data_IF_360870319161
#
_entry.id   IF_360870319161
#
_cell.length_a   1.000
_cell.length_b   1.000
_cell.length_c   1.000
_cell.angle_alpha   90.00
_cell.angle_beta   90.00
_cell.angle_gamma   90.00
#
_symmetry.space_group_name_H-M   'P 1'
#
loop_
_entity.id
_entity.type
_entity.pdbx_description
1 polymer ?
#
# COMPACT_ATOMS: atom_id res chain seq x y z
N UNK A 1 8.26 -32.42 0.31
CA UNK A 1 7.37 -31.47 1.25
C UNK A 1 6.64 -30.05 1.09
N UNK A 2 6.12 -29.63 1.24
CA UNK A 2 5.10 -28.22 0.82
C UNK A 2 6.01 -27.70 1.83
N UNK A 3 6.85 -26.39 1.05
CA UNK A 3 7.53 -25.91 1.95
C UNK A 3 6.73 -24.45 2.37
N UNK A 4 6.47 -23.82 3.59
CA UNK A 4 5.49 -23.12 4.10
C UNK A 4 5.67 -21.50 3.56
N UNK A 5 4.84 -21.45 2.85
CA UNK A 5 3.80 -20.27 2.26
C UNK A 5 4.00 -18.50 3.34
N UNK A 6 4.83 -17.96 3.20
CA UNK A 6 4.38 -16.78 3.58
C UNK A 6 3.05 -16.08 3.38
N UNK A 7 2.31 -16.14 4.04
CA UNK A 7 0.80 -15.45 3.99
C UNK A 7 1.01 -13.86 3.97
N UNK A 8 1.43 -13.83 4.89
CA UNK A 8 1.27 -12.33 6.32
C UNK A 8 2.73 -11.53 6.22
N UNK A 9 3.23 -10.84 5.92
CA UNK A 9 4.64 -10.26 5.86
C UNK A 9 4.48 -8.81 6.44
N UNK A 10 4.87 -8.41 7.56
CA UNK A 10 4.16 -6.79 8.18
C UNK A 10 6.33 -6.33 8.49
N UNK A 11 6.44 -5.60 8.12
CA UNK A 11 8.00 -4.79 7.97
C UNK A 11 7.46 -3.42 8.59
N UNK A 12 7.92 -2.66 9.50
CA UNK A 12 7.81 -1.66 10.42
C UNK A 12 9.38 -1.36 10.70
N UNK A 13 9.77 -0.61 9.97
CA UNK A 13 11.38 0.23 9.98
C UNK A 13 11.42 0.61 8.69
N UNK A 14 11.91 2.07 9.43
CA UNK A 14 12.03 3.07 8.70
C UNK A 14 13.52 3.18 7.47
N UNK A 15 14.39 2.19 7.63
CA UNK A 15 15.69 2.04 6.98
C UNK A 15 15.97 0.82 6.18
N UNK A 16 14.69 0.03 6.13
CA UNK A 16 14.84 -1.21 5.07
C UNK A 16 15.05 -0.81 3.76
N UNK A 17 16.61 -1.14 3.12
CA UNK A 17 16.41 -0.23 1.52
C UNK A 17 16.52 -1.37 0.34
N UNK A 18 16.45 -2.75 0.85
CA UNK A 18 15.94 -3.64 0.16
C UNK A 18 15.30 -4.93 0.59
N UNK A 19 15.30 -5.80 -0.04
CA UNK A 19 14.61 -7.14 0.52
C UNK A 19 15.30 -7.72 1.68
N UNK A 20 15.35 -8.33 2.80
CA UNK A 20 15.76 -9.00 3.85
C UNK A 20 16.23 -10.22 3.22
N UNK A 21 17.58 -10.55 2.99
CA UNK A 21 18.15 -11.24 2.42
C UNK A 21 17.61 -13.29 2.50
N UNK A 22 16.82 -13.23 3.86
CA UNK A 22 15.70 -14.20 3.82
C UNK A 22 14.50 -14.52 3.57
N UNK A 23 14.08 -14.22 3.23
CA UNK A 23 12.48 -13.97 2.13
C UNK A 23 13.02 -14.17 0.86
N UNK A 24 13.57 -15.47 0.67
CA UNK A 24 13.61 -16.26 -0.66
C UNK A 24 12.35 -16.94 -1.35
N UNK A 25 11.83 -17.46 -0.22
CA UNK A 25 10.44 -18.24 -0.86
C UNK A 25 9.77 -17.65 -1.78
N UNK A 26 9.09 -18.50 -2.45
CA UNK A 26 8.18 -18.08 -3.16
C UNK A 26 6.60 -17.21 -2.42
N UNK A 27 6.19 -16.12 -2.80
CA UNK A 27 5.41 -15.40 -2.06
C UNK A 27 3.86 -15.68 -2.32
N UNK A 28 2.96 -16.18 -1.36
CA UNK A 28 1.42 -16.06 -1.73
C UNK A 28 0.97 -15.27 -1.08
N UNK A 29 1.28 -14.39 -0.56
CA UNK A 29 0.65 -13.33 0.40
C UNK A 29 -0.35 -12.77 0.39
N UNK A 30 -1.46 -13.14 1.40
CA UNK A 30 -2.72 -12.18 1.41
C UNK A 30 -2.73 -10.68 1.88
N UNK A 31 -1.53 -10.48 2.67
CA UNK A 31 -1.25 -9.10 3.59
C UNK A 31 0.42 -8.56 2.97
N UNK A 32 0.40 -7.56 2.76
CA UNK A 32 1.51 -6.85 2.62
C UNK A 32 1.29 -5.50 3.20
N UNK A 33 1.84 -5.62 4.30
CA UNK A 33 2.42 -4.05 5.42
C UNK A 33 3.82 -3.59 5.49
N UNK A 34 3.76 -2.47 4.80
CA UNK A 34 5.82 -2.14 4.41
C UNK A 34 5.42 -0.41 4.82
N UNK A 35 5.14 -0.48 6.15
CA UNK A 35 5.32 1.20 6.50
C UNK A 35 6.72 1.91 6.44
N UNK A 36 6.55 3.17 5.85
CA UNK A 36 7.61 3.91 6.43
C UNK A 36 8.80 3.81 5.19
N UNK A 37 9.00 2.74 4.78
CA UNK A 37 9.92 2.25 3.32
C UNK A 37 10.42 3.49 2.42
N UNK A 38 10.96 3.39 1.52
CA UNK A 38 11.01 4.10 0.26
C UNK A 38 11.40 3.30 -0.58
N UNK A 39 11.77 2.14 -0.57
CA UNK A 39 11.91 0.71 -1.07
C UNK A 39 10.52 0.26 -1.56
N UNK A 40 10.43 -0.19 -3.15
CA UNK A 40 9.80 -0.71 -3.31
C UNK A 40 10.08 -2.06 -3.95
N UNK A 41 11.24 -2.77 -3.36
CA UNK A 41 11.19 -3.83 -4.03
C UNK A 41 10.19 -4.90 -3.43
N UNK A 42 9.99 -4.77 -2.52
CA UNK A 42 9.05 -5.43 -1.75
C UNK A 42 7.63 -5.70 -2.41
N UNK A 43 7.10 -4.05 -2.27
CA UNK A 43 5.83 -3.81 -2.72
C UNK A 43 6.08 -4.69 -4.47
N UNK A 44 6.55 -4.26 -5.34
CA UNK A 44 6.96 -4.78 -6.43
C UNK A 44 6.84 -6.08 -6.90
N UNK A 45 7.28 -6.86 -5.64
CA UNK A 45 7.57 -8.56 -5.58
C UNK A 45 6.19 -9.31 -4.87
N UNK A 46 5.56 -8.83 -3.83
CA UNK A 46 4.13 -8.81 -3.51
C UNK A 46 3.38 -8.89 -4.58
N UNK A 47 3.18 -7.70 -5.18
CA UNK A 47 2.23 -7.60 -6.64
C UNK A 47 2.23 -8.38 -7.60
N UNK A 48 3.70 -8.77 -7.98
CA UNK A 48 3.96 -10.04 -9.16
C UNK A 48 3.53 -11.24 -8.25
N UNK A 49 4.39 -11.96 -7.66
CA UNK A 49 3.89 -13.17 -7.38
C UNK A 49 2.55 -13.52 -6.37
N UNK A 50 2.22 -12.41 -5.89
CA UNK A 50 1.18 -13.14 -4.76
C UNK A 50 -0.01 -12.86 -5.33
N UNK A 51 -1.17 -13.99 -5.80
CA UNK A 51 -2.28 -13.82 -6.60
C UNK A 51 -3.69 -13.40 -5.74
N UNK A 52 -3.33 -13.68 -4.31
CA UNK A 52 -4.24 -13.74 -3.36
C UNK A 52 -4.22 -11.98 -2.81
N UNK A 53 -3.33 -11.42 -2.75
CA UNK A 53 -3.05 -10.46 -2.32
C UNK A 53 -4.03 -9.37 -2.00
N UNK A 54 -4.72 -9.22 -0.74
CA UNK A 54 -6.17 -8.18 -0.79
C UNK A 54 -6.05 -7.42 0.70
N UNK A 55 -4.53 -7.14 1.13
CA UNK A 55 -4.50 -6.03 2.50
C UNK A 55 -2.66 -5.31 1.67
N UNK A 56 -2.82 -4.24 1.92
CA UNK A 56 -1.57 -3.65 1.03
C UNK A 56 -1.67 -2.32 1.40
N UNK A 57 -0.38 -2.25 2.62
CA UNK A 57 0.01 -0.90 3.05
C UNK A 57 1.69 -0.64 2.65
N UNK A 58 1.75 0.90 2.13
CA UNK A 58 3.26 1.29 1.94
C UNK A 58 2.81 2.71 1.66
N UNK A 59 3.80 3.58 1.28
CA UNK A 59 3.96 4.80 1.34
C UNK A 59 3.04 4.93 -0.09
N UNK A 60 2.30 6.65 -0.04
CA UNK A 60 1.44 6.94 -1.60
C UNK A 60 2.11 6.92 -2.89
N UNK A 61 3.41 7.25 -2.67
CA UNK A 61 4.79 7.31 -3.97
C UNK A 61 5.23 5.87 -4.17
N UNK A 62 5.30 5.02 -3.51
CA UNK A 62 5.48 3.67 -3.86
C UNK A 62 4.30 2.98 -3.92
N UNK A 63 3.50 3.37 -3.86
CA UNK A 63 1.81 2.37 -4.22
C UNK A 63 1.29 2.76 -5.90
N UNK A 64 1.56 4.18 -6.32
CA UNK A 64 1.24 4.48 -7.55
C UNK A 64 2.29 4.18 -8.22
N UNK A 65 3.82 4.00 -8.01
CA UNK A 65 4.65 3.52 -9.08
C UNK A 65 5.09 2.30 -9.05
N UNK A 66 4.40 1.47 -8.16
CA UNK A 66 5.40 0.12 -7.55
C UNK A 66 3.82 -1.28 -8.18
N UNK A 67 2.53 -0.77 -7.99
CA UNK A 67 1.46 -1.74 -7.92
C UNK A 67 0.87 -1.53 -9.43
N UNK A 68 0.49 -2.84 -10.10
CA UNK A 68 0.32 -2.56 -11.23
C UNK A 68 -1.20 -2.50 -11.77
N UNK A 69 -1.75 -2.20 -12.32
CA UNK A 69 -3.81 -1.61 -11.97
C UNK A 69 -4.19 -2.79 -12.03
N UNK A 70 -3.62 -3.98 -12.36
CA UNK A 70 -4.35 -5.21 -11.71
C UNK A 70 -4.79 -6.05 -10.52
N UNK A 71 -3.90 -5.12 -9.52
CA UNK A 71 -4.05 -5.29 -8.00
C UNK A 71 -4.90 -4.61 -7.41
N UNK A 72 -5.06 -3.56 -7.63
CA UNK A 72 -5.90 -2.83 -7.59
C UNK A 72 -7.46 -3.34 -7.41
N UNK A 73 -8.44 -3.65 -8.39
CA UNK A 73 -9.63 -4.59 -7.84
C UNK A 73 -9.79 -5.94 -6.60
N UNK A 74 -8.51 -6.30 -6.73
CA UNK A 74 -8.80 -7.20 -5.12
C UNK A 74 -8.25 -6.97 -4.04
N UNK A 75 -8.03 -5.69 -3.90
CA UNK A 75 -7.90 -5.41 -2.76
C UNK A 75 -9.17 -5.08 -1.59
N UNK A 76 -8.69 -5.51 -0.25
CA UNK A 76 -9.73 -5.07 0.57
C UNK A 76 -9.51 -4.17 1.41
N UNK A 77 -8.19 -4.19 1.79
CA UNK A 77 -8.44 -3.42 2.46
C UNK A 77 -6.67 -2.26 2.36
N UNK A 78 -6.53 -1.01 2.29
CA UNK A 78 -6.01 -0.20 1.16
C UNK A 78 -5.71 1.17 2.63
N UNK A 79 -3.96 0.93 3.00
CA UNK A 79 -3.73 1.75 3.64
C UNK A 79 -2.17 2.39 3.29
N UNK A 80 -2.20 3.56 3.15
CA UNK A 80 -1.00 4.65 2.31
C UNK A 80 -0.44 5.56 3.13
N UNK A 81 0.70 5.96 3.30
CA UNK A 81 1.30 6.87 4.18
C UNK A 81 2.32 8.07 3.50
N UNK A 82 2.32 9.34 3.51
CA UNK A 82 2.72 10.65 3.59
C UNK A 82 1.57 11.30 2.35
N UNK A 83 2.42 11.74 2.02
CA UNK A 83 1.73 13.13 0.37
C UNK A 83 0.87 12.44 -0.25
N UNK A 84 -0.72 13.13 -0.30
CA UNK A 84 -1.30 11.83 -1.12
C UNK A 84 -1.01 12.76 -2.32
N UNK A 85 -0.64 11.93 -3.68
CA UNK A 85 -0.52 12.14 -5.03
C UNK A 85 -1.89 12.23 -5.54
N UNK A 86 -1.62 12.91 -7.20
CA UNK A 86 -3.08 13.02 -6.82
C UNK A 86 -3.60 11.66 -8.59
N UNK A 87 -2.55 10.66 -9.09
CA UNK A 87 -2.32 9.28 -9.08
C UNK A 87 -3.34 8.52 -8.39
N UNK A 88 -2.92 8.52 -7.17
CA UNK A 88 -3.93 8.05 -5.83
C UNK A 88 -5.22 8.20 -5.55
N UNK A 89 -5.83 9.16 -6.44
CA UNK A 89 -7.27 9.60 -6.64
C UNK A 89 -8.10 8.45 -7.53
N UNK A 90 -7.12 8.05 -8.88
CA UNK A 90 -7.83 7.19 -9.72
C UNK A 90 -7.18 5.85 -9.56
N UNK A 91 -6.37 5.10 -8.45
CA UNK A 91 -6.21 4.49 -7.52
C UNK A 91 -7.80 3.75 -6.95
N UNK A 92 -7.66 4.86 -6.30
CA UNK A 92 -9.25 4.16 -5.21
C UNK A 92 -10.12 4.40 -6.12
N UNK A 93 -10.39 5.04 -7.16
CA UNK A 93 -11.33 4.59 -8.34
C UNK A 93 -11.77 3.37 -8.67
N UNK A 94 -10.36 2.48 -8.56
CA UNK A 94 -10.35 1.40 -9.28
C UNK A 94 -10.61 0.13 -8.17
N UNK A 95 -10.31 0.88 -6.57
CA UNK A 95 -10.26 -0.28 -5.69
C UNK A 95 -11.67 -0.62 -4.92
N UNK A 96 -12.68 -0.51 -6.39
CA UNK A 96 -13.79 -0.74 -6.24
C UNK A 96 -14.43 -1.84 -4.89
N UNK A 97 -13.20 -3.40 -4.67
CA UNK A 97 -13.94 -3.98 -3.34
C UNK A 97 -13.31 -3.31 -1.83
N UNK A 98 -12.91 -2.38 -1.61
CA UNK A 98 -12.48 -1.51 -0.70
C UNK A 98 -12.88 -1.75 0.14
N UNK A 99 -12.67 -2.18 1.76
CA UNK A 99 -13.44 -2.21 2.82
C UNK A 99 -13.04 -1.36 3.60
N UNK A 100 -11.86 -1.03 4.09
CA UNK A 100 -10.72 -0.02 4.91
C UNK A 100 -9.79 0.78 4.08
N UNK A 101 -10.23 2.20 4.13
CA UNK A 101 -8.73 2.79 3.84
C UNK A 101 -8.53 3.61 4.85
N UNK A 102 -6.88 3.31 4.89
CA UNK A 102 -6.41 4.40 6.14
C UNK A 102 -5.52 4.84 5.55
N UNK A 103 -5.27 6.22 6.00
CA UNK A 103 -3.92 7.32 5.83
C UNK A 103 -3.88 7.72 6.35
N UNK A 104 -2.36 7.68 6.56
CA UNK A 104 -1.76 8.15 8.09
C UNK A 104 0.01 9.00 7.07
N UNK A 105 -0.40 10.49 7.68
CA UNK A 105 0.31 11.16 7.03
C UNK A 105 1.48 11.56 7.93
N UNK A 106 2.66 11.34 7.35
CA UNK A 106 3.98 11.67 7.69
C UNK A 106 4.56 12.69 7.29
N UNK A 107 4.24 13.93 7.61
CA UNK A 107 5.87 14.76 6.73
C UNK A 107 5.78 16.44 7.84
N UNK A 108 6.62 16.73 8.47
CA UNK A 108 6.61 17.92 9.01
C UNK A 108 6.62 18.90 8.34
N UNK A 109 6.51 19.18 7.29
CA UNK A 109 6.76 20.09 6.35
C UNK A 109 5.57 20.71 5.49
N UNK A 110 4.31 19.73 5.12
CA UNK A 110 2.82 20.02 5.36
C UNK A 110 1.89 20.68 6.09
N UNK A 111 1.36 21.66 5.63
CA UNK A 111 1.14 22.80 6.53
C UNK A 111 -0.65 21.74 7.01
N UNK A 112 -0.84 22.17 8.25
CA UNK A 112 -2.12 21.46 8.80
C UNK A 112 -3.14 21.62 8.11
N UNK A 113 -3.36 22.80 6.80
CA UNK A 113 -4.65 23.58 6.22
C UNK A 113 -4.53 22.81 5.05
N UNK A 114 -3.63 22.20 4.19
CA UNK A 114 -3.47 21.18 3.29
C UNK A 114 -3.77 20.08 3.75
N UNK A 115 -3.22 19.44 4.55
CA UNK A 115 -3.57 18.01 5.12
C UNK A 115 -5.10 18.01 5.25
N UNK A 116 -5.65 19.03 5.70
CA UNK A 116 -6.98 19.37 6.01
C UNK A 116 -8.33 18.68 5.13
N UNK A 117 -7.44 20.03 4.02
CA UNK A 117 -8.15 19.74 2.58
C UNK A 117 -7.77 18.40 1.95
N UNK A 118 -7.08 17.96 2.03
CA UNK A 118 -6.73 16.16 1.28
C UNK A 118 -7.61 15.20 2.49
N UNK A 119 -7.67 15.05 3.46
CA UNK A 119 -8.80 14.15 4.25
C UNK A 119 -10.27 14.68 3.55
N UNK A 120 -10.48 16.24 3.59
CA UNK A 120 -12.28 16.67 2.83
C UNK A 120 -11.98 15.69 2.14
N UNK A 121 -11.12 16.38 0.98
CA UNK A 121 -11.26 15.35 -0.76
C UNK A 121 -11.55 14.41 -0.51
N UNK A 122 -10.67 13.49 0.15
CA UNK A 122 -10.98 11.60 0.92
C UNK A 122 -12.33 11.32 1.12
N UNK A 123 -12.76 12.29 2.07
CA UNK A 123 -14.09 11.84 2.54
C UNK A 123 -15.14 12.34 1.41
N UNK A 124 -15.15 13.34 0.95
CA UNK A 124 -16.49 13.16 0.23
C UNK A 124 -16.13 12.67 -1.19
N UNK A 125 -15.28 11.40 -1.87
CA UNK A 125 -15.10 10.39 -2.38
C UNK A 125 -15.35 9.16 -2.31
N UNK A 126 -15.16 8.81 -0.99
CA UNK A 126 -15.53 7.93 -0.49
C UNK A 126 -17.43 7.91 0.10
N UNK A 127 -17.62 8.73 0.46
CA UNK A 127 -19.12 8.81 0.49
C UNK A 127 -19.69 8.21 -0.82
N UNK A 128 -19.21 8.32 -1.84
CA UNK A 128 -19.89 7.69 -3.31
C UNK A 128 -19.65 6.33 -3.32
N UNK A 129 -18.87 5.27 -2.40
CA UNK A 129 -18.62 4.20 -2.06
C UNK A 129 -19.29 3.52 -1.08
#
# INVERSE_FOLDING_TARGET
MPHPRIRFLKIKNHNISSTPDGLTDPWDLSELRVALTRDSSLVKRATKESQVLQTLESRCNVLSKSTPPSVWPRLRELQFHGQLSPAMYSILDKCTPLTVLSTAYFDATTSNVDLARQYATLANRMQKY
#
